data_IF_547552993586
#
_entry.id   IF_547552993586
#
_cell.length_a   1.000
_cell.length_b   1.000
_cell.length_c   1.000
_cell.angle_alpha   90.00
_cell.angle_beta   90.00
_cell.angle_gamma   90.00
#
_symmetry.space_group_name_H-M   'P 1'
#
loop_
_entity.id
_entity.type
_entity.pdbx_description
1 polymer ?
#
# COMPACT_ATOMS: atom_id res chain seq x y z
N UNK A 1 -5.04 -26.33 -17.59
CA UNK A 1 -6.95 -26.34 -17.52
C UNK A 1 -7.20 -25.04 -17.39
N UNK A 2 -8.48 -24.07 -18.00
CA UNK A 2 -9.01 -23.11 -17.03
C UNK A 2 -9.86 -23.68 -16.18
N UNK A 3 -9.64 -23.45 -14.90
CA UNK A 3 -10.30 -23.85 -13.65
C UNK A 3 -11.61 -23.19 -14.09
N UNK A 4 -12.39 -23.52 -13.55
CA UNK A 4 -13.76 -22.69 -13.52
C UNK A 4 -13.53 -21.39 -12.89
N UNK A 5 -13.79 -20.15 -14.02
CA UNK A 5 -13.21 -18.89 -13.62
C UNK A 5 -14.78 -18.52 -13.42
N UNK A 6 -14.07 -18.05 -11.98
CA UNK A 6 -15.63 -17.21 -11.31
C UNK A 6 -15.84 -16.02 -12.08
N UNK A 7 -16.91 -15.88 -12.77
CA UNK A 7 -17.25 -15.04 -13.39
C UNK A 7 -17.53 -13.28 -12.77
N UNK A 8 -18.28 -13.36 -12.09
CA UNK A 8 -19.06 -13.03 -11.20
C UNK A 8 -17.31 -12.09 -10.13
N UNK A 9 -16.96 -13.00 -9.43
CA UNK A 9 -15.74 -12.20 -8.87
C UNK A 9 -14.58 -11.49 -9.72
N UNK A 10 -14.62 -12.28 -11.30
CA UNK A 10 -13.77 -11.44 -11.81
C UNK A 10 -14.15 -10.12 -12.28
N UNK A 11 -15.64 -10.20 -13.10
CA UNK A 11 -16.34 -8.44 -13.35
C UNK A 11 -15.54 -7.84 -12.26
N UNK A 12 -15.97 -8.33 -11.10
CA UNK A 12 -15.61 -7.17 -9.57
C UNK A 12 -14.37 -6.55 -9.92
N UNK A 13 -13.39 -7.76 -9.82
CA UNK A 13 -11.99 -7.37 -9.94
C UNK A 13 -11.28 -6.26 -11.15
N UNK A 14 -11.87 -6.72 -12.14
CA UNK A 14 -11.49 -5.95 -13.19
C UNK A 14 -12.16 -4.69 -13.33
N UNK A 15 -13.16 -4.86 -12.66
CA UNK A 15 -14.39 -3.65 -12.73
C UNK A 15 -13.14 -2.38 -11.73
N UNK A 16 -12.76 -3.22 -10.65
CA UNK A 16 -11.95 -2.14 -9.49
C UNK A 16 -10.61 -2.25 -9.72
N UNK A 17 -10.10 -3.04 -11.04
CA UNK A 17 -8.90 -2.85 -11.69
C UNK A 17 -8.68 -1.46 -12.29
N UNK A 18 -9.94 -1.09 -12.95
CA UNK A 18 -9.79 -0.21 -14.10
C UNK A 18 -10.47 1.38 -13.24
N UNK A 19 -11.14 1.16 -12.18
CA UNK A 19 -11.48 2.34 -11.58
C UNK A 19 -10.30 2.91 -10.77
N UNK A 20 -9.39 2.10 -10.38
CA UNK A 20 -8.40 2.38 -9.44
C UNK A 20 -7.64 2.59 -10.62
N UNK A 21 -7.27 2.17 -12.10
CA UNK A 21 -6.38 2.83 -12.70
C UNK A 21 -6.64 3.80 -13.46
N UNK A 22 -7.77 4.22 -13.65
CA UNK A 22 -8.91 5.73 -14.26
C UNK A 22 -7.93 6.64 -13.34
N UNK A 23 -8.78 6.04 -11.99
CA UNK A 23 -8.26 7.24 -11.15
C UNK A 23 -6.67 7.60 -10.87
N UNK A 24 -5.45 6.83 -10.58
CA UNK A 24 -4.50 7.08 -10.89
C UNK A 24 -3.84 7.83 -12.11
N UNK A 25 -4.99 7.67 -13.31
CA UNK A 25 -4.32 8.66 -14.30
C UNK A 25 -5.07 9.98 -14.02
N UNK A 26 -6.12 10.26 -13.67
CA UNK A 26 -6.96 11.36 -13.36
C UNK A 26 -5.98 11.81 -12.12
N UNK A 27 -5.42 11.53 -11.39
CA UNK A 27 -4.74 11.82 -10.04
C UNK A 27 -3.53 13.00 -10.80
N UNK A 28 -3.08 12.97 -11.52
CA UNK A 28 -2.08 13.86 -12.56
C UNK A 28 -2.83 15.10 -12.86
N UNK A 29 -4.07 15.45 -12.70
CA UNK A 29 -4.63 16.77 -12.70
C UNK A 29 -5.52 16.78 -11.79
N UNK A 30 -5.53 16.27 -10.57
CA UNK A 30 -5.06 16.83 -9.15
C UNK A 30 -4.71 17.55 -8.27
N UNK A 31 -4.97 18.71 -7.90
CA UNK A 31 -4.02 19.59 -6.88
C UNK A 31 -2.86 20.00 -8.17
N UNK A 32 -2.94 20.46 -9.14
CA UNK A 32 -2.16 20.39 -10.09
C UNK A 32 -0.80 21.22 -9.51
N UNK A 33 0.36 20.72 -9.85
CA UNK A 33 1.94 21.23 -9.40
C UNK A 33 2.36 21.34 -10.46
N UNK A 34 3.95 21.01 -10.69
CA UNK A 34 4.70 21.20 -11.73
C UNK A 34 5.26 19.41 -11.33
N UNK A 35 4.94 18.81 -11.71
CA UNK A 35 5.34 17.03 -11.42
C UNK A 35 7.00 17.11 -12.08
N UNK A 36 7.82 18.20 -12.96
CA UNK A 36 8.93 17.70 -13.03
C UNK A 36 9.87 18.26 -11.43
N UNK A 37 9.32 18.82 -10.53
CA UNK A 37 9.97 19.05 -9.32
C UNK A 37 9.57 17.89 -8.69
N UNK A 38 10.66 17.56 -8.33
CA UNK A 38 10.75 16.15 -7.15
C UNK A 38 9.68 16.27 -5.91
N UNK A 39 10.17 17.55 -4.88
CA UNK A 39 9.11 17.84 -4.26
C UNK A 39 7.32 17.70 -4.80
N UNK A 40 7.50 18.35 -5.44
CA UNK A 40 5.60 17.97 -6.17
C UNK A 40 5.27 16.75 -6.45
N UNK A 41 6.61 16.32 -7.02
CA UNK A 41 5.89 14.42 -7.34
C UNK A 41 6.22 13.46 -6.68
N UNK A 42 7.08 13.84 -5.40
CA UNK A 42 7.38 12.91 -4.47
C UNK A 42 6.68 13.21 -3.05
N UNK A 43 6.19 14.32 -2.85
CA UNK A 43 5.68 14.67 -1.59
C UNK A 43 3.93 15.71 -2.01
N UNK A 44 3.58 15.20 -3.02
CA UNK A 44 2.35 16.01 -3.13
C UNK A 44 2.56 17.54 -2.92
N UNK A 45 3.84 18.21 -3.07
CA UNK A 45 3.61 19.55 -3.01
C UNK A 45 3.58 20.45 -1.60
N UNK A 46 3.38 19.00 -0.37
CA UNK A 46 2.95 19.02 0.74
C UNK A 46 1.56 19.74 1.18
N UNK A 47 1.01 19.60 0.03
CA UNK A 47 -0.64 20.32 0.18
C UNK A 47 -1.82 19.33 0.82
N UNK A 48 -0.81 17.70 0.87
CA UNK A 48 -2.40 16.86 1.95
C UNK A 48 -2.91 17.55 2.85
N UNK A 49 -4.54 17.70 3.42
CA UNK A 49 -4.42 18.10 4.47
C UNK A 49 -4.31 16.62 5.30
N UNK A 50 -5.25 17.23 6.72
CA UNK A 50 -5.45 15.76 7.36
C UNK A 50 -5.98 14.20 6.69
N UNK A 51 -7.32 14.85 6.39
CA UNK A 51 -7.73 14.07 5.85
C UNK A 51 -7.68 12.98 4.80
N UNK A 52 -6.25 13.75 3.82
CA UNK A 52 -5.70 12.98 3.01
C UNK A 52 -4.54 11.76 3.23
N UNK A 53 -4.38 12.73 4.30
CA UNK A 53 -3.09 12.07 5.00
C UNK A 53 -3.62 10.84 5.78
N UNK A 54 -4.93 11.17 6.59
CA UNK A 54 -4.95 10.04 7.11
C UNK A 54 -5.04 8.31 6.27
N UNK A 55 -6.06 8.69 4.56
CA UNK A 55 -6.21 7.54 3.94
C UNK A 55 -5.10 7.74 3.39
N UNK A 56 -4.16 7.97 3.08
CA UNK A 56 -2.72 7.64 2.50
C UNK A 56 -2.17 6.63 3.62
N UNK A 57 -1.86 6.99 4.95
CA UNK A 57 -1.38 6.25 5.35
C UNK A 57 -2.17 5.08 6.04
N UNK A 58 -3.36 5.53 6.01
CA UNK A 58 -4.21 4.09 6.22
C UNK A 58 -4.00 2.62 4.93
N UNK A 59 -3.87 3.76 4.22
CA UNK A 59 -4.00 2.81 2.74
C UNK A 59 -2.55 2.37 2.34
N UNK A 60 -1.44 2.71 3.14
CA UNK A 60 -0.48 1.79 3.16
C UNK A 60 0.16 1.17 4.29
N UNK A 61 -1.11 1.10 5.53
CA UNK A 61 -0.92 -0.08 6.24
C UNK A 61 -1.69 -1.00 6.09
N UNK A 62 -3.11 -0.39 5.32
CA UNK A 62 -3.98 -1.61 5.51
C UNK A 62 -3.51 -2.60 3.82
N UNK A 63 -3.06 -3.29 3.59
CA UNK A 63 -1.82 -4.18 2.68
C UNK A 63 -2.52 -5.72 2.32
N UNK A 64 -2.00 -7.09 1.52
CA UNK A 64 -2.21 -8.03 1.55
C UNK A 64 -1.03 -8.50 2.56
N UNK A 65 -0.58 -7.91 3.62
CA UNK A 65 0.24 -8.09 4.50
C UNK A 65 -1.34 -8.22 5.58
N UNK A 66 -2.25 -7.21 6.01
CA UNK A 66 -3.15 -7.64 6.54
C UNK A 66 -3.99 -8.37 6.60
N UNK A 67 -4.79 -8.38 4.82
CA UNK A 67 -5.42 -9.00 4.71
C UNK A 67 -5.19 -10.70 4.17
N UNK A 68 -4.35 -10.98 3.96
CA UNK A 68 -3.64 -12.37 3.20
C UNK A 68 -2.76 -12.44 4.08
N UNK A 69 -1.74 -12.36 4.20
CA UNK A 69 -0.84 -13.07 5.51
C UNK A 69 -0.85 -13.21 6.49
N UNK A 70 -0.88 -11.80 7.18
CA UNK A 70 -1.58 -12.53 8.93
C UNK A 70 -2.17 -13.32 9.16
N UNK A 71 -3.52 -13.27 8.30
CA UNK A 71 -4.81 -14.45 8.43
C UNK A 71 -3.92 -15.94 8.18
N UNK A 72 -3.24 -16.18 7.18
CA UNK A 72 -2.41 -17.21 6.98
C UNK A 72 -1.47 -17.86 7.74
N UNK A 73 -1.02 -17.04 8.66
CA UNK A 73 0.30 -17.17 9.80
C UNK A 73 -0.97 -17.86 10.82
N UNK A 74 -1.71 -16.77 11.14
CA UNK A 74 -2.88 -17.38 11.85
C UNK A 74 -3.23 -18.61 12.24
N UNK A 75 -3.78 -18.80 10.86
CA UNK A 75 -4.19 -20.15 9.94
C UNK A 75 -3.09 -21.29 10.18
N UNK A 76 -2.12 -20.85 9.64
CA UNK A 76 -1.15 -21.92 9.61
C UNK A 76 -0.54 -22.70 11.13
N UNK A 77 -0.23 -21.61 11.95
CA UNK A 77 0.67 -21.53 13.15
C UNK A 77 -0.01 -21.20 14.49
N UNK A 78 -1.62 -20.46 14.60
CA UNK A 78 -2.20 -20.46 15.15
C UNK A 78 -1.53 -18.63 15.90
N UNK A 79 -1.87 -18.76 17.26
CA UNK A 79 -1.85 -17.80 18.36
C UNK A 79 -0.13 -17.26 17.95
N UNK A 80 0.55 -17.46 17.46
CA UNK A 80 1.84 -17.23 17.04
C UNK A 80 1.68 -15.70 15.84
N UNK A 81 0.70 -16.01 14.97
CA UNK A 81 0.51 -14.76 14.19
C UNK A 81 -0.51 -13.66 14.68
N UNK A 82 -0.82 -13.76 15.94
CA UNK A 82 -1.25 -12.22 17.16
C UNK A 82 -0.26 -11.63 17.39
N UNK A 83 0.89 -11.66 16.96
CA UNK A 83 2.44 -10.74 16.96
C UNK A 83 2.26 -9.04 16.22
N UNK A 84 1.42 -9.69 14.94
CA UNK A 84 1.08 -8.83 14.39
C UNK A 84 0.90 -7.19 15.17
N UNK A 85 -0.24 -7.49 16.02
CA UNK A 85 -1.06 -6.58 16.56
C UNK A 85 -0.33 -6.06 17.57
N UNK A 86 0.47 -6.70 18.92
CA UNK A 86 1.32 -5.53 19.70
C UNK A 86 1.90 -4.58 18.91
N UNK A 87 2.82 -5.16 18.07
CA UNK A 87 3.96 -3.96 17.34
C UNK A 87 2.86 -3.14 16.14
N UNK A 88 2.09 -3.21 15.62
CA UNK A 88 1.16 -2.09 15.32
C UNK A 88 0.82 -1.20 16.17
N UNK A 89 0.25 -1.60 17.45
CA UNK A 89 -0.37 -0.64 18.35
C UNK A 89 0.61 -0.01 18.89
N UNK A 90 2.21 -0.46 19.05
CA UNK A 90 2.82 0.35 19.09
C UNK A 90 3.45 1.37 18.95
N UNK A 91 3.60 1.25 17.47
CA UNK A 91 4.38 2.34 16.95
C UNK A 91 3.27 3.37 16.91
N UNK A 92 1.93 3.85 16.82
CA UNK A 92 1.43 4.46 16.99
C UNK A 92 1.94 5.81 18.28
N UNK A 93 1.71 5.64 19.29
CA UNK A 93 2.62 6.23 20.55
C UNK A 93 3.79 7.03 19.80
N UNK A 94 4.80 5.91 19.44
CA UNK A 94 5.77 6.13 18.97
C UNK A 94 5.77 7.48 17.89
N UNK A 95 4.72 7.14 17.06
CA UNK A 95 5.20 8.19 15.89
C UNK A 95 4.26 10.10 16.56
N UNK A 96 3.41 9.67 17.36
CA UNK A 96 3.08 10.49 18.42
C UNK A 96 3.94 11.52 18.94
N UNK A 97 5.08 10.88 19.30
CA UNK A 97 6.39 11.96 19.92
C UNK A 97 7.24 12.10 19.13
N UNK A 98 7.67 11.39 18.04
CA UNK A 98 8.46 11.54 17.43
C UNK A 98 8.19 12.31 15.80
N UNK A 99 7.27 11.67 14.98
CA UNK A 99 6.99 12.54 13.95
C UNK A 99 6.43 13.89 14.45
N UNK A 100 5.82 14.48 14.91
CA UNK A 100 5.98 15.96 14.95
C UNK A 100 7.52 16.35 15.15
N UNK A 101 7.94 15.90 15.65
CA UNK A 101 9.26 16.59 15.81
C UNK A 101 10.05 16.40 14.54
N UNK A 102 9.97 15.65 13.83
CA UNK A 102 10.88 15.18 12.60
C UNK A 102 10.04 15.87 11.50
N UNK A 103 8.68 15.90 11.36
CA UNK A 103 8.49 16.72 10.36
C UNK A 103 9.06 18.34 10.54
N UNK A 104 8.63 18.89 11.61
CA UNK A 104 8.79 20.23 11.79
C UNK A 104 10.45 20.24 11.49
N UNK A 105 11.47 19.41 11.55
CA UNK A 105 12.63 20.08 11.17
C UNK A 105 13.15 19.82 9.39
N UNK A 106 12.10 18.35 9.37
CA UNK A 106 12.22 18.21 7.70
C UNK A 106 11.71 19.70 6.33
N UNK A 107 10.40 19.81 7.04
CA UNK A 107 9.76 21.36 6.93
C UNK A 107 10.80 21.95 6.79
N UNK A 108 11.41 22.37 7.80
CA UNK A 108 12.11 23.56 7.86
C UNK A 108 13.35 23.67 7.52
N UNK A 109 13.72 22.86 6.91
CA UNK A 109 15.03 22.69 6.06
C UNK A 109 14.96 21.53 4.86
N UNK A 110 13.38 21.86 4.70
CA UNK A 110 12.99 21.38 2.82
C UNK A 110 13.58 19.22 2.70
N UNK A 111 13.81 18.84 3.31
CA UNK A 111 13.86 17.43 3.44
C UNK A 111 13.12 16.79 2.76
N UNK A 112 13.45 15.55 2.08
CA UNK A 112 12.13 14.71 1.45
C UNK A 112 12.30 13.18 2.17
N UNK A 113 13.29 12.97 1.88
CA UNK A 113 13.58 11.79 2.53
C UNK A 113 14.49 11.97 4.03
N UNK A 114 14.62 10.29 4.79
CA UNK A 114 15.43 10.32 6.12
C UNK A 114 16.74 10.36 5.48
N UNK A 115 17.18 10.40 4.29
CA UNK A 115 18.38 10.41 3.50
C UNK A 115 18.74 11.62 3.85
N UNK A 116 18.37 12.36 3.28
CA UNK A 116 18.63 13.88 3.24
C UNK A 116 18.59 14.56 5.13
N UNK A 117 18.10 14.09 6.32
CA UNK A 117 17.70 14.22 7.38
C UNK A 117 19.00 13.60 7.56
N UNK A 118 19.14 12.61 7.67
CA UNK A 118 20.80 12.36 8.23
C UNK A 118 21.87 13.09 7.59
N UNK A 119 22.42 13.16 6.41
CA UNK A 119 23.08 14.42 5.64
C UNK A 119 22.55 15.03 6.49
N UNK A 120 22.07 15.86 6.24
CA UNK A 120 21.73 17.69 7.01
C UNK A 120 22.25 17.56 8.58
N UNK A 121 22.18 16.24 9.17
CA UNK A 121 22.50 16.13 11.14
C UNK A 121 24.07 16.23 11.15
N UNK A 122 24.44 15.49 10.45
CA UNK A 122 25.55 14.82 10.71
C UNK A 122 27.01 15.08 9.57
N UNK A 123 26.41 15.35 8.04
CA UNK A 123 27.48 16.15 7.62
C UNK A 123 28.23 14.81 6.50
N UNK A 124 27.89 13.75 6.55
CA UNK A 124 28.40 12.40 6.17
C UNK A 124 27.76 11.83 4.60
N UNK A 125 28.08 12.01 3.56
CA UNK A 125 27.78 11.23 2.68
C UNK A 125 27.49 9.79 2.59
N UNK A 126 28.47 9.21 3.07
CA UNK A 126 28.21 7.91 3.33
C UNK A 126 27.30 7.29 4.00
N UNK A 127 26.80 7.59 5.80
CA UNK A 127 25.86 7.96 6.14
C UNK A 127 24.36 7.74 5.34
N UNK A 128 24.44 8.51 4.52
CA UNK A 128 23.52 9.37 3.73
C UNK A 128 23.28 8.09 2.95
N UNK A 129 24.25 7.71 2.46
CA UNK A 129 24.21 6.52 1.58
C UNK A 129 23.44 4.79 1.88
N UNK A 130 24.76 4.73 3.18
CA UNK A 130 23.64 4.06 3.87
C UNK A 130 22.54 3.44 4.15
N UNK A 131 21.30 5.44 4.82
CA UNK A 131 20.43 5.02 4.93
C UNK A 131 19.74 4.43 3.71
N UNK A 132 19.77 5.30 2.56
CA UNK A 132 19.10 5.47 1.17
C UNK A 132 18.68 4.00 0.88
N UNK A 133 20.01 3.69 0.81
CA UNK A 133 20.35 1.82 0.33
C UNK A 133 19.51 0.70 1.44
N UNK A 134 19.22 1.16 2.92
CA UNK A 134 18.59 0.47 3.91
C UNK A 134 17.38 0.15 3.07
N UNK A 135 16.92 1.86 3.28
CA UNK A 135 15.57 2.27 2.63
C UNK A 135 15.31 1.17 2.11
N UNK A 136 15.90 0.72 0.67
CA UNK A 136 15.82 0.25 -0.73
C UNK A 136 15.39 -1.42 -0.33
N UNK A 137 16.66 -1.75 0.68
CA UNK A 137 16.56 -3.49 1.12
C UNK A 137 15.32 -3.77 1.46
N UNK A 138 15.08 -2.49 2.52
CA UNK A 138 13.61 -3.22 3.51
C UNK A 138 12.54 -3.09 3.02
N UNK A 139 12.71 -2.09 1.48
CA UNK A 139 11.12 -2.28 1.15
C UNK A 139 10.82 -3.26 -0.11
N UNK A 140 12.42 -4.13 -0.64
CA UNK A 140 12.29 -4.94 -1.40
C UNK A 140 11.53 -6.88 -1.23
N UNK A 141 11.52 -6.86 -0.14
CA UNK A 141 10.89 -7.83 0.54
C UNK A 141 9.53 -7.65 0.99
N UNK A 142 8.78 -6.32 1.13
CA UNK A 142 7.36 -5.31 1.11
C UNK A 142 7.09 -6.06 -0.43
N UNK A 143 7.18 -5.31 -1.10
CA UNK A 143 7.46 -5.35 -2.83
C UNK A 143 6.90 -6.88 -3.26
N UNK A 144 7.53 -8.09 -2.82
CA UNK A 144 7.00 -8.85 -3.41
C UNK A 144 6.01 -9.94 -2.19
N UNK A 145 6.34 -9.70 -1.32
CA UNK A 145 4.89 -10.00 -0.24
C UNK A 145 3.63 -9.22 -1.35
N UNK A 146 3.74 -7.93 -1.65
CA UNK A 146 2.22 -7.48 -2.50
C UNK A 146 1.76 -8.09 -3.83
N UNK A 147 3.56 -8.57 -4.42
CA UNK A 147 3.22 -9.15 -5.65
C UNK A 147 2.41 -10.92 -5.37
N UNK A 148 3.13 -11.65 -4.53
CA UNK A 148 2.24 -12.53 -4.23
C UNK A 148 1.15 -12.62 -3.84
N UNK A 149 0.79 -11.72 -2.71
CA UNK A 149 -1.01 -11.22 -2.94
C UNK A 149 -1.51 -11.27 -4.28
N UNK A 150 -1.19 -10.32 -4.88
CA UNK A 150 -1.46 -10.22 -6.01
C UNK A 150 -1.95 -11.81 -6.50
N UNK A 151 -0.93 -12.05 -7.16
CA UNK A 151 -0.47 -13.12 -7.60
C UNK A 151 -1.61 -14.67 -6.98
N UNK A 152 -1.96 -14.34 -5.81
CA UNK A 152 -3.10 -15.69 -5.39
C UNK A 152 -4.50 -15.25 -5.10
N UNK A 153 -4.26 -13.73 -5.62
CA UNK A 153 -6.17 -13.75 -5.95
C UNK A 153 -6.06 -13.87 -7.18
N UNK A 154 -5.27 -13.94 -8.30
CA UNK A 154 -5.49 -13.74 -9.53
C UNK A 154 -5.68 -15.95 -9.47
N UNK A 155 -5.07 -16.48 -9.22
CA UNK A 155 -5.22 -17.54 -8.53
C UNK A 155 -6.63 -18.32 -8.19
N UNK A 156 -7.39 -17.42 -7.10
CA UNK A 156 -8.61 -17.61 -6.60
C UNK A 156 -9.62 -17.40 -7.57
N UNK A 157 -9.26 -16.46 -8.72
CA UNK A 157 -9.99 -16.23 -9.56
C UNK A 157 -10.55 -17.44 -10.88
N UNK A 158 -9.39 -18.23 -10.79
CA UNK A 158 -9.95 -19.66 -11.69
C UNK A 158 -8.69 -19.40 -12.61
N UNK A 159 -7.09 -18.36 -12.57
CA UNK A 159 -6.45 -17.82 -13.33
C UNK A 159 -5.67 -18.82 -13.57
N UNK A 160 -5.39 -20.18 -13.46
CA UNK A 160 -4.43 -21.35 -13.48
C UNK A 160 -3.43 -21.48 -14.76
N UNK A 161 -2.38 -20.74 -14.39
CA UNK A 161 -1.45 -20.76 -15.90
C UNK A 161 -0.24 -21.91 -15.18
N UNK A 162 0.69 -22.11 -16.58
CA UNK A 162 1.98 -22.69 -15.88
C UNK A 162 2.36 -22.21 -17.27
N UNK A 163 3.97 -21.33 -16.10
CA UNK A 163 4.74 -20.93 -16.52
C UNK A 163 4.55 -19.62 -16.80
N UNK A 164 5.38 -18.27 -18.12
CA UNK A 164 5.41 -17.21 -17.66
C UNK A 164 4.15 -16.92 -18.16
N UNK A 165 3.18 -17.93 -18.83
CA UNK A 165 2.01 -16.88 -19.33
C UNK A 165 0.40 -16.65 -17.42
N UNK A 166 1.22 -17.54 -16.69
CA UNK A 166 0.47 -16.92 -15.09
C UNK A 166 1.28 -15.98 -14.65
N UNK A 167 2.17 -15.57 -14.90
CA UNK A 167 2.61 -13.81 -14.57
C UNK A 167 2.24 -12.99 -15.63
N UNK A 168 1.47 -13.05 -16.50
CA UNK A 168 1.35 -11.74 -17.57
C UNK A 168 0.27 -10.53 -17.38
N UNK A 169 -0.64 -11.77 -16.59
CA UNK A 169 -1.98 -10.42 -15.81
C UNK A 169 -1.15 -9.78 -14.64
N UNK A 170 -0.03 -10.34 -13.69
CA UNK A 170 0.38 -9.76 -12.93
C UNK A 170 1.35 -8.37 -13.44
N UNK A 171 2.08 -8.83 -14.65
CA UNK A 171 3.04 -7.71 -15.50
C UNK A 171 2.41 -6.82 -15.77
N UNK A 172 1.42 -6.92 -16.40
CA UNK A 172 0.27 -6.04 -17.35
C UNK A 172 -0.38 -5.20 -16.09
N UNK A 173 -0.50 -5.75 -14.73
CA UNK A 173 -1.07 -4.94 -13.85
C UNK A 173 -0.05 -3.83 -13.18
N UNK A 174 0.90 -4.51 -13.46
CA UNK A 174 2.50 -3.51 -12.02
C UNK A 174 2.89 -2.89 -13.69
N UNK A 175 2.73 -3.00 -15.32
CA UNK A 175 3.19 -2.24 -15.89
C UNK A 175 2.26 -0.73 -16.05
N UNK A 176 0.61 -0.88 -15.60
CA UNK A 176 -0.06 -0.33 -15.41
C UNK A 176 0.24 0.51 -14.34
N UNK A 177 0.23 0.53 -13.19
CA UNK A 177 0.83 1.33 -11.92
C UNK A 177 2.18 1.96 -12.18
N UNK A 178 2.94 1.58 -12.55
CA UNK A 178 4.14 2.05 -12.96
C UNK A 178 3.89 3.26 -14.29
N UNK A 179 3.06 2.91 -15.46
CA UNK A 179 2.82 4.41 -15.93
C UNK A 179 2.04 5.33 -15.03
N UNK A 180 1.06 5.13 -14.14
CA UNK A 180 0.10 6.26 -13.70
C UNK A 180 1.07 7.03 -12.48
N UNK A 181 1.92 6.22 -11.56
CA UNK A 181 2.57 6.64 -10.61
C UNK A 181 3.50 7.86 -11.18
N UNK A 182 4.47 6.89 -12.42
CA UNK A 182 5.21 7.95 -12.98
C UNK A 182 5.00 9.35 -13.55
N UNK A 183 3.67 9.28 -13.62
CA UNK A 183 2.91 10.61 -14.12
C UNK A 183 2.59 11.12 -13.55
N UNK A 184 1.71 10.60 -12.26
CA UNK A 184 1.08 11.57 -10.88
C UNK A 184 1.82 11.64 -9.92
N UNK A 185 2.78 11.02 -9.83
CA UNK A 185 3.90 10.47 -8.47
C UNK A 185 2.87 10.12 -7.27
N UNK A 186 2.84 11.00 -6.09
CA UNK A 186 2.06 10.48 -4.61
C UNK A 186 0.57 10.87 -4.80
N UNK A 187 0.33 11.79 -5.48
CA UNK A 187 -1.19 12.26 -5.90
C UNK A 187 -1.67 10.68 -6.01
N UNK A 188 -1.34 9.77 -7.04
CA UNK A 188 -2.04 8.68 -7.57
C UNK A 188 -2.41 8.00 -6.13
N UNK A 189 -1.28 7.40 -5.27
CA UNK A 189 -1.37 6.57 -4.53
C UNK A 189 -2.67 7.19 -3.36
N UNK A 190 -2.72 8.41 -2.82
CA UNK A 190 -3.53 9.67 -2.08
C UNK A 190 -4.88 9.42 -2.76
N UNK A 191 -4.82 9.48 -4.23
CA UNK A 191 -6.59 8.96 -4.37
C UNK A 191 -7.17 7.81 -4.32
N UNK A 192 -6.22 7.00 -4.81
CA UNK A 192 -6.70 5.91 -5.16
C UNK A 192 -6.88 4.96 -3.56
N UNK A 193 -6.27 5.66 -2.34
CA UNK A 193 -6.29 4.90 -1.00
C UNK A 193 -8.00 5.49 -0.55
N UNK A 194 -8.66 6.33 -0.83
CA UNK A 194 -10.14 6.50 -0.66
C UNK A 194 -10.88 5.68 -0.89
N UNK A 195 -10.35 4.77 -2.43
CA UNK A 195 -11.60 4.02 -2.78
C UNK A 195 -11.08 2.39 -1.96
N UNK A 196 -9.82 2.43 -1.77
CA UNK A 196 -8.77 1.21 -1.25
C UNK A 196 -9.49 1.19 0.38
N UNK A 197 -9.48 2.10 1.00
CA UNK A 197 -9.87 2.32 2.85
C UNK A 197 -11.09 2.29 2.84
N UNK A 198 -11.67 2.73 2.14
CA UNK A 198 -13.68 2.39 1.91
C UNK A 198 -13.69 0.96 1.68
N UNK A 199 -13.60 0.80 0.65
CA UNK A 199 -13.21 -0.87 0.65
C UNK A 199 -12.83 -1.85 2.09
N UNK A 200 -12.09 -1.79 1.86
CA UNK A 200 -11.55 -2.30 3.29
C UNK A 200 -12.58 -2.25 4.79
N UNK A 201 -12.94 -0.99 5.19
CA UNK A 201 -13.81 -0.77 6.16
C UNK A 201 -15.30 -1.47 5.58
N UNK A 202 -15.81 -1.45 4.41
CA UNK A 202 -16.77 -2.05 4.16
C UNK A 202 -16.66 -3.62 4.21
N UNK A 203 -15.05 -4.59 3.55
CA UNK A 203 -15.02 -5.72 3.96
C UNK A 203 -14.78 -5.85 5.21
N UNK A 204 -13.94 -4.91 6.18
CA UNK A 204 -14.03 -5.87 7.86
C UNK A 204 -15.43 -5.66 8.15
N UNK A 205 -16.54 -4.53 8.04
CA UNK A 205 -17.49 -4.75 8.61
C UNK A 205 -18.57 -5.66 8.02
N UNK A 206 -18.68 -6.54 7.26
CA UNK A 206 -18.97 -7.59 5.89
C UNK A 206 -18.63 -9.02 7.10
N UNK A 207 -17.27 -8.73 7.46
CA UNK A 207 -16.19 -10.18 7.73
C UNK A 207 -17.23 -10.42 9.24
N UNK A 208 -16.98 -8.92 9.91
CA UNK A 208 -17.41 -9.12 11.63
C UNK A 208 -18.88 -9.42 11.76
N UNK A 209 -19.93 -9.16 10.67
CA UNK A 209 -21.16 -9.45 10.33
C UNK A 209 -21.54 -10.80 9.91
N UNK A 210 -21.10 -11.12 8.96
CA UNK A 210 -21.68 -12.37 8.18
C UNK A 210 -21.10 -13.93 8.89
N UNK A 211 -19.47 -14.13 9.38
CA UNK A 211 -18.67 -14.89 9.70
C UNK A 211 -19.33 -15.29 11.37
N UNK A 212 -19.80 -14.22 12.21
CA UNK A 212 -20.33 -15.06 13.47
C UNK A 212 -21.58 -16.08 13.44
N UNK A 213 -22.36 -14.69 11.78
CA UNK A 213 -24.30 -15.56 11.52
C UNK A 213 -23.71 -16.81 10.78
N UNK A 214 -22.44 -17.37 10.22
CA UNK A 214 -22.46 -18.00 9.68
C UNK A 214 -21.88 -19.08 10.45
N UNK A 215 -21.09 -19.20 11.53
CA UNK A 215 -20.94 -19.98 12.73
C UNK A 215 -21.70 -20.16 14.04
N UNK A 216 -22.51 -19.84 14.10
CA UNK A 216 -23.64 -19.96 14.49
C UNK A 216 -23.63 -18.77 15.57
N UNK A 217 -23.39 -17.52 15.43
CA UNK A 217 -23.57 -16.33 16.33
C UNK A 217 -22.30 -15.84 17.42
N UNK A 218 -22.56 -14.80 18.21
CA UNK A 218 -21.50 -14.24 19.15
C UNK A 218 -21.22 -14.98 20.36
N UNK A 219 -21.96 -16.41 20.51
CA UNK A 219 -22.22 -17.01 21.64
C UNK A 219 -21.74 -18.43 21.85
#
# INVERSE_FOLDING_TARGET
MIGHLDWPATIVFVGFVLVVSLLGFVAAHWKRGNLSDLHEWGLGGRRFGPWISWFLIGGDLYTAYTVIAVPSVVYAIGAYGFFALPYTILIYPLLYVAFPRLWAVAHRKNYMTAADYVLGRYGNKWLELAVAFTGILATMPYIALQLVGMEKVIEALGFEGQGFATHLPLSIAFLILALYTSRSGLRAPAMIAFVKDTMIYIFVIAVIVVVPMKLGGYG
#
